data_IF_449737172846
#
_entry.id   IF_449737172846
#
_cell.length_a   1.000
_cell.length_b   1.000
_cell.length_c   1.000
_cell.angle_alpha   90.00
_cell.angle_beta   90.00
_cell.angle_gamma   90.00
#
_symmetry.space_group_name_H-M   'P 1'
#
loop_
_entity.id
_entity.type
_entity.pdbx_description
1 polymer ?
#
# COMPACT_ATOMS: atom_id res chain seq x y z
N UNK A 1 -6.13 -11.95 -24.37
CA UNK A 1 -5.42 -10.97 -23.50
C UNK A 1 -6.73 -10.24 -22.62
N UNK A 2 -6.90 -11.10 -21.63
CA UNK A 2 -7.97 -11.07 -21.10
C UNK A 2 -7.51 -10.68 -19.49
N UNK A 3 -6.86 -9.65 -18.87
CA UNK A 3 -6.58 -9.50 -17.76
C UNK A 3 -8.07 -9.64 -17.11
N UNK A 4 -7.83 -10.68 -16.13
CA UNK A 4 -9.60 -11.11 -15.64
C UNK A 4 -10.00 -9.20 -15.00
N UNK A 5 -11.64 -9.44 -14.88
CA UNK A 5 -12.26 -8.68 -13.92
C UNK A 5 -11.65 -8.79 -12.60
N UNK A 6 -10.90 -10.02 -12.00
CA UNK A 6 -10.36 -10.05 -10.51
C UNK A 6 -9.20 -9.14 -10.22
N UNK A 7 -8.42 -8.60 -11.91
CA UNK A 7 -7.46 -8.02 -10.88
C UNK A 7 -7.89 -6.47 -11.03
N UNK A 8 -8.82 -6.14 -11.44
CA UNK A 8 -9.98 -4.43 -11.19
C UNK A 8 -10.14 -4.18 -9.75
N UNK A 9 -10.47 -5.56 -9.53
CA UNK A 9 -11.34 -5.45 -7.80
C UNK A 9 -9.96 -5.13 -7.20
N UNK A 10 -8.01 -5.75 -7.51
CA UNK A 10 -7.44 -5.72 -6.23
C UNK A 10 -6.38 -4.12 -6.87
N UNK A 11 -7.38 -3.21 -7.52
CA UNK A 11 -6.63 -1.90 -8.08
C UNK A 11 -7.79 -1.01 -7.35
N UNK A 12 -6.95 -0.32 -6.19
CA UNK A 12 -7.18 1.15 -5.49
C UNK A 12 -7.66 2.02 -6.57
N UNK A 13 -8.93 2.66 -6.61
CA UNK A 13 -9.61 3.35 -6.99
C UNK A 13 -8.96 4.49 -6.84
N UNK A 14 -8.80 5.66 -8.02
CA UNK A 14 -8.51 6.98 -8.05
C UNK A 14 -8.63 8.08 -6.79
N UNK A 15 -10.20 7.84 -6.91
CA UNK A 15 -10.81 8.30 -5.35
C UNK A 15 -10.24 8.30 -4.07
N UNK A 16 -9.65 6.79 -3.99
CA UNK A 16 -9.45 6.73 -2.59
C UNK A 16 -7.98 6.78 -2.56
N UNK A 17 -6.85 6.51 -3.92
CA UNK A 17 -5.85 7.21 -3.89
C UNK A 17 -5.56 9.07 -3.34
N UNK A 18 -6.30 9.81 -3.59
CA UNK A 18 -6.32 11.08 -3.12
C UNK A 18 -6.35 11.44 -2.16
N UNK A 19 -7.36 10.15 -0.90
CA UNK A 19 -7.46 10.48 0.33
C UNK A 19 -6.14 9.98 1.19
N UNK A 20 -5.39 9.15 0.54
CA UNK A 20 -4.12 9.06 1.46
C UNK A 20 -3.08 10.07 0.83
N UNK A 21 -3.67 11.26 0.25
CA UNK A 21 -3.21 12.68 0.17
C UNK A 21 -3.80 13.48 1.14
N UNK A 22 -5.09 13.28 1.49
CA UNK A 22 -5.19 14.24 2.80
C UNK A 22 -4.66 13.43 4.27
N UNK A 23 -4.44 12.11 4.29
CA UNK A 23 -4.05 11.65 5.29
C UNK A 23 -2.06 12.29 6.12
N UNK A 24 -2.87 13.11 7.45
CA UNK A 24 -1.76 13.63 8.06
C UNK A 24 -0.25 12.49 8.71
N UNK A 25 -1.07 11.97 8.80
CA UNK A 25 -0.17 10.52 9.36
C UNK A 25 0.79 9.88 8.02
N UNK A 26 0.22 9.83 6.77
CA UNK A 26 0.79 9.47 5.86
C UNK A 26 1.67 10.24 5.19
N UNK A 27 1.71 11.38 5.13
CA UNK A 27 2.31 12.66 4.81
C UNK A 27 3.23 12.83 5.73
N UNK A 28 3.42 12.62 6.92
CA UNK A 28 4.29 12.49 7.62
C UNK A 28 5.32 11.21 8.11
N UNK A 29 4.75 10.50 7.70
CA UNK A 29 5.62 8.98 7.43
C UNK A 29 6.47 9.08 5.56
N UNK A 30 5.62 10.08 4.80
CA UNK A 30 6.50 10.24 3.69
C UNK A 30 7.69 11.82 3.59
N UNK A 31 7.19 12.40 4.77
CA UNK A 31 8.94 12.99 5.14
C UNK A 31 10.18 12.43 5.84
N UNK A 32 10.35 11.05 5.68
CA UNK A 32 11.01 10.05 6.15
C UNK A 32 11.50 10.11 4.64
N UNK A 33 12.91 10.85 4.33
CA UNK A 33 13.72 10.13 3.30
C UNK A 33 14.22 9.07 3.05
N UNK A 34 14.13 7.99 4.14
CA UNK A 34 14.41 6.22 4.15
C UNK A 34 13.31 5.62 3.43
N UNK A 35 11.95 6.37 3.91
CA UNK A 35 10.44 5.73 3.22
C UNK A 35 10.56 5.70 2.30
N UNK A 36 10.99 7.28 1.15
CA UNK A 36 10.79 7.46 -0.04
C UNK A 36 11.91 6.91 -1.07
N UNK A 37 13.03 6.51 -0.09
CA UNK A 37 13.90 5.40 -1.07
C UNK A 37 13.19 4.45 -1.22
N UNK A 38 12.55 3.83 -0.35
CA UNK A 38 12.23 2.10 -0.46
C UNK A 38 11.14 2.19 -1.20
N UNK A 39 10.04 3.16 -2.10
CA UNK A 39 9.14 3.69 -2.45
C UNK A 39 9.61 3.75 -3.76
N UNK A 40 11.16 4.55 -3.79
CA UNK A 40 11.62 4.75 -5.46
C UNK A 40 12.32 3.44 -5.89
N UNK A 41 12.59 2.72 -4.71
CA UNK A 41 13.48 1.44 -4.88
C UNK A 41 12.51 0.14 -5.64
N UNK A 42 11.43 -0.02 -4.81
CA UNK A 42 10.12 -0.87 -5.89
C UNK A 42 9.82 -0.04 -6.36
N UNK A 43 9.46 0.83 -7.49
CA UNK A 43 9.04 1.65 -8.47
C UNK A 43 10.03 1.48 -9.40
N UNK A 44 11.46 1.00 -9.14
CA UNK A 44 12.44 1.44 -10.50
C UNK A 44 13.10 -0.87 -10.74
N UNK A 45 12.73 -1.31 -9.66
CA UNK A 45 12.75 -2.67 -9.62
C UNK A 45 11.87 -3.46 -10.83
N UNK A 46 13.07 -3.95 -11.28
CA UNK A 46 13.09 -5.08 -12.16
C UNK A 46 11.85 -6.08 -11.65
N UNK A 47 12.13 -6.53 -10.28
CA UNK A 47 11.44 -7.92 -9.78
C UNK A 47 10.98 -7.26 -8.78
N UNK A 48 9.61 -6.48 -8.61
CA UNK A 48 8.71 -5.89 -7.66
C UNK A 48 8.61 -6.66 -6.72
N UNK A 49 7.79 -7.88 -7.04
CA UNK A 49 8.03 -8.74 -5.95
C UNK A 49 8.82 -9.20 -4.64
N UNK A 50 10.03 -9.25 -4.92
CA UNK A 50 11.36 -9.48 -4.32
C UNK A 50 11.65 -8.66 -3.66
N UNK A 51 11.64 -7.27 -4.49
CA UNK A 51 12.22 -5.85 -3.62
C UNK A 51 11.11 -5.76 -2.27
N UNK A 52 9.69 -5.72 -2.67
CA UNK A 52 8.49 -6.14 -1.71
C UNK A 52 8.51 -6.72 -0.41
N UNK A 53 8.63 -8.17 -0.37
CA UNK A 53 9.25 -8.51 0.23
C UNK A 53 10.34 -8.51 1.50
N UNK A 54 11.11 -8.00 0.84
CA UNK A 54 12.29 -7.50 1.39
C UNK A 54 11.84 -5.96 2.28
N UNK A 55 11.25 -4.79 1.48
CA UNK A 55 10.56 -4.04 2.41
C UNK A 55 9.49 -4.65 2.84
N UNK A 56 8.76 -5.24 2.94
CA UNK A 56 7.86 -5.89 4.35
C UNK A 56 8.88 -6.06 5.69
N UNK A 57 9.98 -6.67 5.68
CA UNK A 57 10.90 -6.71 6.69
C UNK A 57 10.88 -5.38 7.42
N UNK A 58 10.80 -3.77 6.49
CA UNK A 58 11.34 -2.71 7.18
C UNK A 58 10.66 -2.41 8.10
N UNK A 59 10.45 -2.46 9.18
CA UNK A 59 9.44 -1.58 9.82
C UNK A 59 8.57 -0.19 9.41
N UNK A 60 9.35 0.60 8.79
CA UNK A 60 8.39 1.95 8.32
C UNK A 60 7.93 1.52 6.86
N UNK A 61 8.34 0.60 6.37
CA UNK A 61 7.73 0.45 5.48
C UNK A 61 6.11 -0.19 5.65
N UNK A 62 6.32 -1.04 6.45
CA UNK A 62 5.07 -1.86 7.13
C UNK A 62 4.21 -1.01 7.68
N UNK A 63 4.72 0.14 8.31
CA UNK A 63 3.62 1.13 9.17
C UNK A 63 3.45 1.90 7.79
N UNK A 64 3.85 2.57 6.85
CA UNK A 64 3.68 3.02 5.39
C UNK A 64 2.31 2.09 4.97
N UNK A 65 2.38 1.12 4.37
CA UNK A 65 1.88 -0.01 4.01
C UNK A 65 0.34 -0.27 5.15
N UNK A 66 0.33 -0.40 6.14
CA UNK A 66 -0.89 -0.22 6.88
C UNK A 66 -1.74 0.87 7.28
N UNK A 67 -0.89 2.06 7.05
CA UNK A 67 -1.42 3.14 7.08
C UNK A 67 -2.48 3.61 5.84
N UNK A 68 -1.57 3.41 4.49
CA UNK A 68 -2.22 3.24 3.35
C UNK A 68 -3.74 2.23 3.47
N UNK A 69 -3.59 1.17 3.25
CA UNK A 69 -4.68 0.06 3.58
C UNK A 69 -5.67 0.11 4.78
N UNK A 70 -5.95 0.86 5.87
CA UNK A 70 -6.21 1.85 6.51
C UNK A 70 -7.66 2.86 6.01
N UNK A 71 -6.80 3.36 4.73
CA UNK A 71 -7.60 4.69 4.23
C UNK A 71 -8.27 3.67 3.14
N UNK A 72 -7.55 3.20 1.91
CA UNK A 72 -8.13 2.45 0.77
C UNK A 72 -8.80 1.07 1.10
N UNK A 73 -9.01 0.38 2.25
CA UNK A 73 -9.30 -0.73 2.71
C UNK A 73 -11.52 0.02 2.53
N UNK A 74 -11.81 -0.86 2.21
CA UNK A 74 -13.53 -0.45 2.52
C UNK A 74 -13.45 -0.67 4.15
N UNK A 75 -14.47 0.13 5.05
CA UNK A 75 -14.42 -0.45 6.30
C UNK A 75 -15.30 -1.91 6.38
N UNK A 76 -15.04 -3.14 5.69
CA UNK A 76 -16.22 -3.71 5.92
C UNK A 76 -15.46 -5.22 5.21
N UNK A 77 -14.13 -5.20 5.70
CA UNK A 77 -13.81 -6.80 6.09
C UNK A 77 -13.68 -7.32 7.28
N UNK A 78 -14.44 -6.95 8.36
CA UNK A 78 -14.31 -7.91 9.98
C UNK A 78 -14.84 -8.95 9.23
N UNK A 79 -13.76 -9.84 8.91
CA UNK A 79 -14.20 -11.08 9.29
C UNK A 79 -14.45 -11.59 10.43
N UNK A 80 -15.36 -11.34 11.02
CA UNK A 80 -16.23 -12.19 11.93
C UNK A 80 -15.62 -13.91 11.46
N UNK A 81 -14.63 -14.37 11.84
CA UNK A 81 -14.54 -15.68 11.98
C UNK A 81 -15.32 -16.83 13.41
N UNK A 82 -16.79 -17.24 12.22
CA UNK A 82 -17.50 -18.00 13.50
C UNK A 82 -16.06 -19.06 13.99
N UNK A 83 -16.04 -19.04 15.30
CA UNK A 83 -15.75 -20.28 16.21
C UNK A 83 -16.16 -21.39 15.81
#
# INVERSE_FOLDING_TARGET
>A
DTLGEEDEQDRVPPQRLKLLGESQELRALLRNPHLRQLLLAIDSAPDKRSVLRRLMQEPLFVEFADCCLGIVEPPEKENLLPE
#
